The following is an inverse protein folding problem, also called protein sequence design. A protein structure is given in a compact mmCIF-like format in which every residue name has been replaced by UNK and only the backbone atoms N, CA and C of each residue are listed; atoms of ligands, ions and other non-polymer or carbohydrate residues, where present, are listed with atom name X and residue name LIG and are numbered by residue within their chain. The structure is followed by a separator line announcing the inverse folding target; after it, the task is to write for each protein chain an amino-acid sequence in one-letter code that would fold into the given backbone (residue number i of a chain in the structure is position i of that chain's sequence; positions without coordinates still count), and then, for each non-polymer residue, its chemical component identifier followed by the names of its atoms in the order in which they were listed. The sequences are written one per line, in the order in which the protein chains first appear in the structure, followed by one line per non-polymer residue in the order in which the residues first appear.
data_IF_930121152219
#
_entry.id   IF_930121152219
#
_cell.length_a   1.000
_cell.length_b   1.000
_cell.length_c   1.000
_cell.angle_alpha   90.00
_cell.angle_beta   90.00
_cell.angle_gamma   90.00
#
_symmetry.space_group_name_H-M   'P 1'
#
loop_
_entity.id
_entity.type
_entity.pdbx_description
1 polymer ?
#
# COMPACT_ATOMS: atom_id res chain seq x y z
N UNK A 1 -8.76 -14.07 5.32
CA UNK A 1 -9.06 -12.82 4.46
C UNK A 1 -8.48 -11.50 5.69
N UNK A 2 -7.17 -11.22 4.72
CA UNK A 2 -7.04 -9.82 5.54
C UNK A 2 -8.08 -8.77 5.28
N UNK A 3 -8.13 -7.59 6.06
CA UNK A 3 -9.17 -6.24 5.43
C UNK A 3 -8.43 -5.45 4.51
N UNK A 4 -9.11 -5.33 3.52
CA UNK A 4 -8.79 -4.80 2.80
C UNK A 4 -9.15 -3.12 2.39
N UNK A 5 -8.51 -1.91 2.24
CA UNK A 5 -9.11 -0.42 2.27
C UNK A 5 -8.93 0.40 1.11
N UNK A 6 -9.83 0.40 0.22
CA UNK A 6 -9.82 1.27 -0.70
C UNK A 6 -9.77 2.80 -1.00
N UNK A 7 -9.53 3.15 -1.82
CA UNK A 7 -9.10 5.17 -1.88
C UNK A 7 -10.53 5.22 -2.85
N UNK A 8 -11.22 6.38 -2.35
CA UNK A 8 -12.37 6.57 -3.23
C UNK A 8 -12.13 8.13 -3.34
N UNK A 9 -13.35 8.88 -4.37
CA UNK A 9 -13.15 10.10 -4.71
C UNK A 9 -13.17 10.41 -6.23
N UNK A 10 -13.60 11.28 -6.48
CA UNK A 10 -14.03 12.36 -7.38
C UNK A 10 -12.98 12.02 -8.58
N UNK A 11 -13.54 12.12 -9.95
CA UNK A 11 -12.11 12.58 -10.94
C UNK A 11 -11.07 13.25 -10.74
N UNK A 12 -10.20 12.73 -11.35
CA UNK A 12 -8.68 14.17 -11.35
C UNK A 12 -8.03 14.41 -9.56
N UNK A 13 -8.81 13.89 -8.64
CA UNK A 13 -8.18 14.64 -7.36
C UNK A 13 -7.44 13.67 -6.95
N UNK A 14 -6.05 12.98 -7.67
CA UNK A 14 -5.04 12.76 -7.34
C UNK A 14 -4.89 11.32 -6.53
N UNK A 15 -5.66 10.52 -6.76
CA UNK A 15 -6.09 9.43 -6.74
C UNK A 15 -5.10 8.16 -6.88
N UNK A 16 -4.78 8.53 -8.29
CA UNK A 16 -3.74 7.55 -8.31
C UNK A 16 -2.36 8.14 -8.19
N UNK A 17 -2.08 9.31 -8.15
CA UNK A 17 -1.20 9.69 -7.26
C UNK A 17 -0.94 9.21 -6.12
N UNK A 18 -1.75 9.16 -4.96
CA UNK A 18 -1.29 8.84 -3.32
C UNK A 18 -1.00 7.62 -3.48
N UNK A 19 -2.02 7.10 -4.58
CA UNK A 19 -1.74 5.31 -4.60
C UNK A 19 -0.35 4.96 -4.63
N UNK A 20 0.36 5.43 -6.32
CA UNK A 20 1.96 5.57 -6.36
C UNK A 20 2.76 5.78 -5.53
N UNK A 21 2.54 6.94 -4.47
CA UNK A 21 3.44 7.45 -3.41
C UNK A 21 2.99 6.41 -2.27
N UNK A 22 1.76 5.74 -2.30
CA UNK A 22 1.79 4.64 -0.35
C UNK A 22 2.58 3.43 -1.31
N UNK A 23 1.92 2.91 -2.29
CA UNK A 23 2.49 1.75 -2.82
C UNK A 23 3.43 2.04 -3.73
N UNK A 24 4.85 1.19 -3.60
CA UNK A 24 5.23 0.67 -4.15
C UNK A 24 5.27 -0.12 -5.64
N UNK A 25 3.56 -0.22 -5.71
CA UNK A 25 3.24 -0.49 -6.72
C UNK A 25 3.05 0.54 -7.98
N UNK A 26 4.14 0.49 -9.48
CA UNK A 26 3.10 1.23 -10.56
C UNK A 26 2.27 1.12 -11.30
N UNK A 27 0.87 1.58 -10.70
CA UNK A 27 -0.21 1.48 -11.25
C UNK A 27 -0.09 2.06 -12.48
N UNK A 28 -0.38 0.97 -13.31
CA UNK A 28 -0.27 1.28 -14.67
C UNK A 28 -1.30 2.04 -14.85
N UNK A 29 -1.37 2.91 -15.45
CA UNK A 29 -2.94 3.69 -15.87
C UNK A 29 -2.81 3.28 -17.45
N UNK A 30 -3.21 2.39 -18.28
CA UNK A 30 -3.96 2.12 -19.16
C UNK A 30 -5.40 2.11 -19.48
N UNK A 31 -5.41 2.61 -20.55
CA UNK A 31 -7.01 3.40 -20.57
C UNK A 31 -7.31 1.97 -21.77
N UNK A 32 -7.34 0.83 -21.07
CA UNK A 32 -8.04 0.10 -22.48
C UNK A 32 -9.44 -0.68 -22.23
N UNK A 33 -10.78 0.21 -22.88
CA UNK A 33 -12.05 -0.25 -23.47
C UNK A 33 -11.90 -1.54 -23.24
N UNK A 34 -13.16 -2.38 -22.22
CA UNK A 34 -13.25 -4.14 -21.97
C UNK A 34 -12.51 -4.98 -21.65
N UNK A 35 -11.69 -4.35 -21.25
CA UNK A 35 -10.51 -5.34 -19.57
C UNK A 35 -11.42 -5.16 -18.41
N UNK A 36 -10.77 -6.61 -18.14
CA UNK A 36 -11.38 -6.69 -16.54
C UNK A 36 -10.04 -5.52 -15.88
N UNK A 37 -10.30 -4.40 -15.13
CA UNK A 37 -9.62 -3.65 -14.67
C UNK A 37 -8.91 -4.58 -13.15
N UNK A 38 -8.11 -5.13 -13.24
CA UNK A 38 -7.39 -5.68 -11.85
C UNK A 38 -7.46 -4.19 -10.72
N UNK A 39 -7.82 -3.97 -9.90
CA UNK A 39 -7.72 -3.20 -9.02
C UNK A 39 -6.35 -3.13 -8.95
N UNK A 40 -5.70 -1.95 -8.85
CA UNK A 40 -4.12 -1.76 -8.00
C UNK A 40 -4.38 -1.98 -6.64
N UNK A 41 -3.85 -3.29 -6.45
CA UNK A 41 -3.62 -3.26 -4.90
C UNK A 41 -1.82 -3.61 -4.34
N UNK A 42 -2.13 -2.34 -3.70
CA UNK A 42 -0.70 -2.22 -2.91
C UNK A 42 -1.04 -2.50 -1.44
N UNK A 43 0.72 -3.18 -0.98
CA UNK A 43 0.65 -3.28 0.76
C UNK A 43 1.45 -2.03 0.98
N UNK A 44 1.22 -1.44 2.21
CA UNK A 44 2.33 -0.32 2.66
C UNK A 44 2.49 -1.12 4.60
N UNK A 45 3.98 -1.04 4.56
CA UNK A 45 3.91 -1.15 6.50
C UNK A 45 3.40 -0.46 7.22
N UNK A 46 2.67 -0.55 8.39
CA UNK A 46 2.36 0.72 9.07
C UNK A 46 3.84 0.95 9.82
N UNK A 47 3.55 2.61 10.23
CA UNK A 47 5.06 2.46 10.80
C UNK A 47 4.58 2.46 12.84
N UNK A 48 4.88 1.40 12.84
CA UNK A 48 5.47 1.18 14.33
C UNK A 48 6.63 1.78 15.28
N UNK A 49 6.31 2.81 16.34
CA UNK A 49 7.73 2.68 17.26
C UNK A 49 7.92 1.45 17.95
N UNK A 50 7.12 1.18 18.38
CA UNK A 50 6.95 0.29 19.51
C UNK A 50 7.77 -1.08 19.03
N UNK A 51 7.45 -0.97 17.73
CA UNK A 51 8.32 -2.59 16.90
C UNK A 51 9.72 -2.57 17.33
N UNK A 52 10.73 -1.12 17.12
CA UNK A 52 11.44 -1.01 17.33
C UNK A 52 12.31 -0.84 18.51
N UNK A 53 11.19 -0.16 19.48
CA UNK A 53 11.84 -0.49 21.06
C UNK A 53 11.82 -2.48 21.33
N UNK A 54 10.88 -3.25 20.60
CA UNK A 54 11.08 -4.26 21.33
C UNK A 54 12.24 -4.88 20.60
N UNK A 55 12.59 -4.48 19.10
CA UNK A 55 13.77 -5.22 18.72
C UNK A 55 15.29 -4.61 19.57
N UNK A 56 15.12 -3.22 20.44
CA UNK A 56 16.01 -3.20 20.82
C UNK A 56 16.42 -4.00 22.43
N UNK A 57 15.16 -4.44 22.80
CA UNK A 57 15.17 -5.16 24.17
C UNK A 57 15.82 -6.88 23.56
N UNK A 58 15.01 -7.56 22.79
CA UNK A 58 14.72 -8.85 22.22
C UNK A 58 15.95 -9.49 21.26
N UNK A 59 16.75 -8.19 20.70
CA UNK A 59 17.64 -8.55 19.26
C UNK A 59 17.62 -9.41 18.36
N UNK A 60 15.92 -9.50 17.97
CA UNK A 60 15.87 -10.44 17.02
C UNK A 60 16.87 -10.88 15.83
N UNK A 61 16.53 -11.72 15.38
CA UNK A 61 17.40 -11.69 14.18
C UNK A 61 16.31 -11.38 12.78
N UNK A 62 15.29 -11.28 12.78
CA UNK A 62 14.55 -10.96 11.62
C UNK A 62 13.33 -9.82 12.45
N UNK A 63 13.41 -8.73 11.82
CA UNK A 63 11.95 -7.53 11.89
C UNK A 63 11.18 -7.29 11.21
N UNK A 64 9.51 -7.95 11.20
CA UNK A 64 8.75 -7.64 10.16
C UNK A 64 7.51 -6.78 10.65
N UNK A 65 7.52 -5.95 9.75
CA UNK A 65 6.66 -4.98 9.93
C UNK A 65 5.06 -5.29 9.44
#
# INVERSE_FOLDING_TARGET
MALQCGIVGLPNVGKSTLFNCLSNARAQAANFPFCTIEPNVGTITVPDQRLNRLAELVKPQNLVP
#
